data_IF_649627619082
#
_entry.id   IF_649627619082
#
_cell.length_a   1.000
_cell.length_b   1.000
_cell.length_c   1.000
_cell.angle_alpha   90.00
_cell.angle_beta   90.00
_cell.angle_gamma   90.00
#
_symmetry.space_group_name_H-M   'P 1'
#
loop_
_entity.id
_entity.type
_entity.pdbx_description
1 polymer ?
#
# COMPACT_ATOMS: atom_id res chain seq x y z
N UNK A 1 16.14 10.35 -2.59
CA UNK A 1 16.40 9.14 -2.36
C UNK A 1 17.15 8.78 -3.52
N UNK A 2 17.91 7.85 -2.75
CA UNK A 2 19.49 7.60 -3.72
C UNK A 2 19.02 6.88 -5.07
N UNK A 3 19.71 6.52 -6.08
CA UNK A 3 19.89 5.43 -6.97
C UNK A 3 18.86 4.44 -7.20
N UNK A 4 19.53 3.41 -5.86
CA UNK A 4 19.69 2.38 -5.14
C UNK A 4 17.93 2.12 -4.56
N UNK A 5 17.53 2.72 -3.48
CA UNK A 5 16.68 2.85 -2.93
C UNK A 5 14.90 3.02 -3.88
N UNK A 6 15.47 3.98 -4.82
CA UNK A 6 14.33 4.04 -6.15
C UNK A 6 14.40 2.75 -7.09
N UNK A 7 15.29 2.01 -6.88
CA UNK A 7 15.33 0.63 -7.38
C UNK A 7 14.74 -0.23 -6.91
N UNK A 8 15.07 -0.45 -5.92
CA UNK A 8 14.53 -1.05 -4.69
C UNK A 8 13.08 -0.90 -4.72
N UNK A 9 12.29 0.18 -4.95
CA UNK A 9 11.31 0.25 -4.24
C UNK A 9 10.40 0.24 -5.81
N UNK A 10 10.93 0.73 -6.76
CA UNK A 10 10.74 0.01 -8.34
C UNK A 10 10.36 -1.33 -8.64
N UNK A 11 11.19 -2.18 -8.24
CA UNK A 11 11.34 -3.39 -8.19
C UNK A 11 9.93 -4.33 -7.41
N UNK A 12 9.72 -3.73 -5.93
CA UNK A 12 8.43 -3.90 -5.07
C UNK A 12 7.60 -3.35 -5.53
N UNK A 13 7.34 -2.50 -6.17
CA UNK A 13 6.37 -1.68 -6.71
C UNK A 13 5.81 -2.84 -8.35
N UNK A 14 6.88 -3.01 -8.83
CA UNK A 14 6.75 -3.78 -10.12
C UNK A 14 6.47 -5.20 -9.80
N UNK A 15 6.56 -5.80 -8.57
CA UNK A 15 6.39 -7.40 -7.81
C UNK A 15 5.00 -7.04 -7.47
N UNK A 16 4.68 -5.82 -6.98
CA UNK A 16 3.17 -5.70 -6.17
C UNK A 16 2.59 -5.63 -6.88
N UNK A 17 2.46 -5.02 -8.15
CA UNK A 17 1.89 -5.00 -9.13
C UNK A 17 1.39 -6.22 -10.10
N UNK A 18 2.28 -7.17 -10.60
CA UNK A 18 2.66 -8.47 -10.78
C UNK A 18 1.63 -9.75 -9.88
N UNK A 19 1.86 -9.29 -8.58
CA UNK A 19 0.95 -10.08 -7.73
C UNK A 19 -0.54 -9.82 -8.01
N UNK A 20 -0.56 -7.91 -7.79
CA UNK A 20 -1.65 -8.00 -8.18
C UNK A 20 -2.50 -8.18 -9.65
N UNK A 21 -2.03 -8.43 -10.42
CA UNK A 21 -2.20 -8.58 -12.05
C UNK A 21 -2.92 -10.11 -11.65
N UNK A 22 -1.60 -11.23 -10.93
CA UNK A 22 -2.40 -12.19 -11.40
C UNK A 22 -3.40 -12.45 -10.57
N UNK A 23 -3.49 -11.68 -9.19
CA UNK A 23 -5.00 -11.59 -8.24
C UNK A 23 -5.69 -10.83 -8.64
N UNK A 24 -5.96 -9.83 -9.96
CA UNK A 24 -6.82 -8.99 -10.45
C UNK A 24 -8.15 -9.91 -11.11
N UNK A 25 -8.15 -10.84 -12.18
CA UNK A 25 -9.17 -11.97 -12.30
C UNK A 25 -9.95 -11.46 -11.26
N UNK A 26 -9.46 -12.14 -10.36
CA UNK A 26 -10.57 -12.59 -9.36
C UNK A 26 -11.49 -11.19 -8.49
N UNK A 27 -11.09 -10.35 -7.75
CA UNK A 27 -12.14 -9.04 -7.48
C UNK A 27 -13.03 -8.77 -8.44
N UNK A 28 -12.62 -8.43 -10.24
CA UNK A 28 -13.45 -8.37 -11.20
C UNK A 28 -14.71 -9.22 -11.49
N UNK A 29 -14.16 -10.63 -11.45
CA UNK A 29 -15.53 -11.93 -11.34
C UNK A 29 -16.22 -11.44 -10.11
N UNK A 30 -15.30 -11.50 -9.03
CA UNK A 30 -16.00 -11.58 -7.46
C UNK A 30 -17.10 -10.72 -7.46
N UNK A 31 -17.14 -9.26 -7.81
CA UNK A 31 -17.64 -8.33 -7.77
C UNK A 31 -18.33 -8.47 -9.28
N UNK A 32 -18.46 -8.85 -9.89
CA UNK A 32 -19.68 -9.26 -11.10
C UNK A 32 -20.99 -10.27 -10.61
N UNK A 33 -20.11 -11.34 -9.97
CA UNK A 33 -21.11 -11.96 -9.40
C UNK A 33 -21.81 -11.81 -8.38
N UNK A 34 -21.28 -10.95 -7.29
CA UNK A 34 -21.69 -11.09 -6.02
C UNK A 34 -22.10 -9.17 -5.51
N UNK A 35 -21.78 -8.65 -6.26
CA UNK A 35 -22.12 -7.31 -5.89
C UNK A 35 -23.92 -7.44 -6.07
N UNK A 36 -24.45 -6.57 -5.20
CA UNK A 36 -25.67 -6.64 -4.88
C UNK A 36 -26.38 -5.22 -5.72
N UNK A 37 -26.84 -5.63 -7.54
CA UNK A 37 -27.28 -5.21 -8.51
C UNK A 37 -27.35 -3.86 -9.14
N UNK A 38 -26.39 -2.94 -8.37
CA UNK A 38 -26.16 -1.67 -8.64
C UNK A 38 -24.77 -1.68 -8.97
N UNK A 39 -24.54 -0.63 -10.09
CA UNK A 39 -23.16 -0.69 -10.78
C UNK A 39 -22.82 0.49 -10.12
N UNK A 40 -22.95 1.14 -9.23
CA UNK A 40 -22.59 1.85 -7.83
C UNK A 40 -22.06 1.01 -7.27
N UNK A 41 -22.21 0.37 -6.10
CA UNK A 41 -21.66 -0.97 -5.94
C UNK A 41 -20.47 -1.68 -6.05
N UNK A 42 -20.60 -1.82 -7.41
CA UNK A 42 -19.46 -2.96 -8.11
C UNK A 42 -18.06 -1.59 -8.07
N UNK A 43 -18.30 -0.71 -8.75
CA UNK A 43 -17.58 0.52 -8.98
C UNK A 43 -16.64 0.45 -7.47
N UNK A 44 -17.22 0.70 -6.24
CA UNK A 44 -17.03 1.10 -4.85
C UNK A 44 -16.31 0.17 -4.83
N UNK A 45 -16.57 -1.45 -5.00
CA UNK A 45 -15.68 -2.30 -4.81
C UNK A 45 -14.44 -2.18 -4.96
N UNK A 46 -13.89 -1.91 -6.67
CA UNK A 46 -13.17 -1.87 -7.08
C UNK A 46 -12.10 -0.64 -6.84
N UNK A 47 -12.55 0.31 -6.42
CA UNK A 47 -12.24 1.72 -5.75
C UNK A 47 -11.43 0.94 -4.73
N UNK A 48 -12.07 0.07 -3.75
CA UNK A 48 -11.83 0.18 -2.15
C UNK A 48 -10.67 -1.18 -2.73
N UNK A 49 -10.65 -2.24 -3.76
CA UNK A 49 -9.44 -3.28 -3.49
C UNK A 49 -8.21 -2.48 -4.14
N UNK A 50 -8.51 -1.27 -5.26
CA UNK A 50 -6.98 -0.52 -5.83
C UNK A 50 -6.82 0.25 -4.69
N UNK A 51 -7.70 0.58 -3.97
CA UNK A 51 -7.16 1.68 -2.81
C UNK A 51 -6.34 0.75 -1.28
N UNK A 52 -6.88 -0.66 -1.27
CA UNK A 52 -6.28 -1.28 -0.29
C UNK A 52 -4.59 -2.46 -1.15
N UNK A 53 -4.60 -2.24 -1.94
CA UNK A 53 -3.31 -2.07 -2.41
C UNK A 53 -2.25 -1.83 -2.94
N UNK A 54 -2.59 -0.63 -3.91
CA UNK A 54 -1.89 0.30 -4.52
C UNK A 54 -1.28 1.49 -3.62
N UNK A 55 -2.96 1.81 -2.71
CA UNK A 55 -2.95 3.24 -1.85
C UNK A 55 -1.28 3.17 -1.22
N UNK A 56 -1.43 2.15 -0.03
CA UNK A 56 0.03 2.05 0.66
C UNK A 56 0.93 2.46 -0.35
N UNK A 57 1.24 1.72 -1.18
CA UNK A 57 2.76 1.99 -2.01
C UNK A 57 2.50 3.21 -2.31
N UNK A 58 1.45 3.77 -2.78
CA UNK A 58 1.40 5.34 -3.68
C UNK A 58 1.72 6.20 -2.06
N UNK A 59 1.09 5.89 -1.46
CA UNK A 59 1.21 6.91 -0.41
C UNK A 59 2.50 6.80 0.34
N UNK A 60 3.52 5.63 0.34
CA UNK A 60 4.32 5.52 1.02
C UNK A 60 5.73 6.47 0.07
N UNK A 61 5.42 6.47 -1.49
CA UNK A 61 6.05 6.77 -2.10
C UNK A 61 6.02 8.23 -1.93
N UNK A 62 4.71 9.07 -1.81
CA UNK A 62 4.40 10.48 -1.56
C UNK A 62 4.96 11.07 -0.24
N UNK A 63 4.68 10.20 0.61
CA UNK A 63 5.55 10.16 2.46
C UNK A 63 7.33 10.34 1.65
N UNK A 64 7.95 9.16 1.13
CA UNK A 64 9.15 9.73 0.64
C UNK A 64 9.15 11.00 -0.03
N UNK A 65 8.91 11.30 -1.03
CA UNK A 65 8.93 12.44 -1.55
C UNK A 65 8.78 13.84 -0.90
N UNK A 66 7.66 13.99 0.21
CA UNK A 66 7.40 14.76 1.05
C UNK A 66 8.44 14.90 2.16
N UNK A 67 8.96 13.88 2.47
CA UNK A 67 10.02 13.73 3.69
C UNK A 67 11.55 14.68 3.10
N UNK A 68 11.39 14.62 1.90
CA UNK A 68 12.67 15.32 1.42
C UNK A 68 12.39 17.10 1.44
N UNK A 69 11.06 17.64 1.61
CA UNK A 69 10.96 18.86 1.27
C UNK A 69 10.71 19.54 2.38
N UNK A 70 10.52 18.75 4.03
CA UNK A 70 9.72 19.79 5.04
C UNK A 70 11.50 19.17 6.26
N UNK A 71 11.33 20.02 6.86
CA UNK A 71 12.28 20.11 7.88
C UNK A 71 12.35 19.06 8.97
N UNK A 72 11.12 18.17 9.08
CA UNK A 72 11.03 17.02 10.20
C UNK A 72 10.77 16.18 9.02
N UNK A 73 11.30 15.61 8.75
CA UNK A 73 12.32 14.60 7.82
C UNK A 73 10.98 13.08 8.38
N UNK A 74 11.42 12.47 9.68
CA UNK A 74 11.90 11.72 10.20
C UNK A 74 9.86 11.54 11.04
N UNK A 75 8.99 13.14 11.28
CA UNK A 75 7.44 12.85 11.24
C UNK A 75 6.74 12.44 10.28
N UNK A 76 7.44 12.82 8.84
CA UNK A 76 6.35 12.39 8.30
C UNK A 76 6.49 10.59 7.33
N UNK A 77 7.72 10.23 7.90
CA UNK A 77 7.92 8.66 7.87
C UNK A 77 7.19 7.84 9.15
N UNK A 78 6.99 8.27 10.14
CA UNK A 78 6.49 7.95 11.31
C UNK A 78 4.65 8.14 11.02
N UNK A 79 3.81 9.20 10.21
CA UNK A 79 2.54 9.82 10.11
C UNK A 79 2.43 8.86 9.00
N UNK A 80 3.07 8.09 7.93
CA UNK A 80 2.73 6.97 6.93
C UNK A 80 2.52 5.91 7.98
N UNK A 81 2.70 4.98 8.69
CA UNK A 81 2.44 4.36 9.55
C UNK A 81 0.62 3.57 9.93
N UNK A 82 0.37 4.69 10.71
CA UNK A 82 -0.84 4.87 11.23
C UNK A 82 -1.99 5.35 9.68
N UNK A 83 -1.15 5.97 9.06
CA UNK A 83 -2.13 6.66 7.39
C UNK A 83 -2.40 5.34 6.59
N UNK A 84 -0.92 4.33 6.32
CA UNK A 84 -1.40 3.24 5.53
C UNK A 84 -2.17 2.25 6.29
N UNK A 85 -2.30 2.18 7.75
CA UNK A 85 -2.94 0.96 8.27
C UNK A 85 -4.66 1.69 8.16
N UNK A 86 -4.87 2.64 8.23
CA UNK A 86 -6.31 3.33 8.44
C UNK A 86 -6.70 3.21 7.01
N UNK A 87 -5.78 3.56 5.76
CA UNK A 87 -6.30 3.37 4.31
C UNK A 87 -6.62 1.84 3.96
N UNK A 88 -5.82 1.04 4.61
CA UNK A 88 -5.95 -0.38 4.56
C UNK A 88 -7.38 -0.87 5.06
N UNK A 89 -7.33 -0.47 6.02
CA UNK A 89 -8.85 -0.69 7.19
C UNK A 89 -9.88 -0.20 6.58
N UNK A 90 -10.00 0.92 6.19
CA UNK A 90 -11.27 2.09 5.92
C UNK A 90 -11.46 1.24 4.08
N UNK A 91 -10.52 0.84 3.71
CA UNK A 91 -10.50 0.04 2.30
C UNK A 91 -11.35 -1.19 2.32
N UNK A 92 -11.13 -2.06 3.31
CA UNK A 92 -11.13 -3.49 3.92
C UNK A 92 -12.73 -3.46 4.52
N UNK A 93 -13.33 -2.19 5.01
CA UNK A 93 -14.79 -1.70 5.71
C UNK A 93 -15.42 -1.59 4.67
N UNK A 94 -15.05 -1.13 3.53
CA UNK A 94 -15.54 -0.68 2.30
C UNK A 94 -15.65 -1.57 1.27
N UNK A 95 -15.01 -2.86 1.20
CA UNK A 95 -15.32 -3.93 0.63
C UNK A 95 -15.97 -4.56 1.10
N UNK A 96 -16.00 -5.09 2.44
CA UNK A 96 -17.50 -5.37 3.10
C UNK A 96 -18.67 -5.14 3.01
N UNK A 97 -18.90 -3.26 2.57
CA UNK A 97 -19.89 -2.61 2.68
C UNK A 97 -20.56 -2.69 1.15
N UNK A 98 -19.32 -3.18 0.24
CA UNK A 98 -19.98 -3.30 -1.22
C UNK A 98 -20.30 -5.29 -1.76
N UNK A 99 -19.81 -6.33 -0.77
CA UNK A 99 -20.26 -7.29 -0.71
C UNK A 99 -21.36 -7.54 -0.08
N UNK A 100 -22.57 -8.28 -1.16
CA UNK A 100 -23.60 -9.24 -0.81
C UNK A 100 -23.30 -9.69 0.97
N UNK A 101 -22.69 -10.87 0.71
CA UNK A 101 -22.04 -11.37 2.10
C UNK A 101 -20.78 -10.95 2.90
N UNK A 102 -20.84 -11.36 3.96
CA UNK A 102 -18.97 -10.91 4.83
C UNK A 102 -18.21 -11.33 4.23
N UNK A 103 -16.69 -10.83 4.35
CA UNK A 103 -15.78 -11.26 3.26
C UNK A 103 -15.34 -12.53 4.06
N UNK A 104 -15.45 -12.71 5.29
CA UNK A 104 -15.62 -14.66 6.02
C UNK A 104 -16.03 -15.14 5.74
N UNK A 105 -17.15 -15.13 5.00
CA UNK A 105 -17.76 -16.37 4.00
C UNK A 105 -17.66 -16.37 2.98
N UNK A 106 -16.83 -16.09 2.37
CA UNK A 106 -16.34 -15.97 1.01
C UNK A 106 -15.12 -16.25 0.81
N UNK A 107 -14.03 -17.26 0.15
CA UNK A 107 -12.77 -17.57 0.03
C UNK A 107 -12.07 -16.67 -0.74
N UNK A 108 -13.36 -16.32 -1.84
CA UNK A 108 -12.04 -15.58 -2.75
C UNK A 108 -11.95 -14.07 -2.43
N UNK A 109 -13.10 -13.60 -1.05
CA UNK A 109 -12.87 -12.29 -0.61
C UNK A 109 -11.66 -12.32 0.44
N UNK A 110 -11.49 -13.60 1.48
CA UNK A 110 -10.45 -13.87 1.84
C UNK A 110 -9.35 -13.90 0.95
N UNK A 111 -8.70 -14.63 -0.11
CA UNK A 111 -7.99 -14.43 -0.93
C UNK A 111 -7.65 -12.96 -0.91
N UNK A 112 -8.17 -12.43 -2.22
CA UNK A 112 -8.07 -10.95 -1.65
C UNK A 112 -7.51 -9.97 -0.68
N UNK A 113 -8.24 -9.91 0.51
CA UNK A 113 -7.56 -9.34 1.59
C UNK A 113 -6.49 -9.47 2.11
N UNK A 114 -6.23 -10.99 2.19
CA UNK A 114 -5.04 -11.64 2.25
C UNK A 114 -3.69 -11.57 1.61
N UNK A 115 -3.87 -11.13 0.05
CA UNK A 115 -2.91 -10.55 -1.11
C UNK A 115 -2.69 -9.21 -0.60
N UNK A 116 -4.03 -8.25 -0.42
CA UNK A 116 -3.92 -6.82 -0.09
C UNK A 116 -3.05 -6.28 1.16
N UNK A 117 -3.45 -7.35 2.32
CA UNK A 117 -2.35 -7.69 3.58
C UNK A 117 -0.94 -8.00 3.42
N UNK A 118 -0.41 -8.57 2.76
CA UNK A 118 0.75 -9.29 2.17
C UNK A 118 1.22 -8.01 1.85
N UNK A 119 0.62 -7.49 0.62
CA UNK A 119 1.49 -5.80 -0.14
C UNK A 119 1.28 -4.61 1.24
N UNK A 120 0.38 -4.34 2.26
CA UNK A 120 0.68 -3.61 2.88
C UNK A 120 2.17 -4.39 3.69
N UNK A 121 2.07 -5.14 4.31
CA UNK A 121 3.09 -5.91 4.88
C UNK A 121 4.82 -5.62 4.25
N UNK A 122 4.79 -6.04 2.80
CA UNK A 122 5.60 -5.54 2.33
C UNK A 122 6.07 -4.36 2.07
N UNK A 123 5.26 -3.48 1.74
CA UNK A 123 5.67 -1.91 1.67
C UNK A 123 5.67 -1.14 2.85
N UNK A 124 4.84 -1.88 4.31
CA UNK A 124 5.93 -1.42 5.62
C UNK A 124 7.03 -1.21 5.52
N UNK A 125 7.31 -3.19 5.52
CA UNK A 125 8.65 -3.28 5.80
C UNK A 125 9.72 -2.59 4.86
N UNK A 126 9.24 -2.57 3.70
CA UNK A 126 10.13 -2.06 2.82
C UNK A 126 10.37 -0.08 2.96
N UNK A 127 9.55 0.21 3.32
CA UNK A 127 9.11 1.84 3.74
C UNK A 127 10.26 1.83 4.91
N UNK A 128 10.25 0.90 6.34
CA UNK A 128 10.71 0.64 7.45
C UNK A 128 12.15 0.60 6.97
N UNK A 129 12.79 -0.26 6.21
CA UNK A 129 14.31 -0.68 5.89
C UNK A 129 14.55 0.66 5.41
N UNK A 130 14.20 1.24 4.04
CA UNK A 130 14.28 2.70 3.33
C UNK A 130 14.97 3.82 4.44
N UNK A 131 13.83 3.80 5.46
CA UNK A 131 14.15 4.46 6.51
C UNK A 131 15.19 4.06 7.57
N UNK A 132 15.67 2.94 8.05
CA UNK A 132 16.43 2.66 8.47
C UNK A 132 18.09 3.01 7.90
N UNK A 133 18.34 3.04 6.43
CA UNK A 133 19.50 3.05 5.56
C UNK A 133 19.56 4.17 5.84
N UNK A 134 18.73 5.36 5.64
CA UNK A 134 18.51 6.68 5.44
C UNK A 134 19.40 7.42 6.78
N UNK A 135 18.73 7.06 7.96
CA UNK A 135 19.17 6.95 9.43
C UNK A 135 20.90 6.21 9.53
N UNK A 136 21.00 5.40 9.15
CA UNK A 136 22.58 4.63 9.27
C UNK A 136 23.29 5.50 8.47
N UNK A 137 22.71 5.86 6.83
CA UNK A 137 23.98 6.93 6.28
C UNK A 137 24.29 8.30 6.78
N UNK A 138 22.88 8.65 7.54
CA UNK A 138 23.02 10.23 8.52
C UNK A 138 24.04 9.46 9.63
N UNK A 139 23.94 8.67 9.80
CA UNK A 139 25.25 8.52 11.53
C UNK A 139 26.48 8.60 10.46
N UNK A 140 26.49 7.56 9.79
CA UNK A 140 27.87 7.23 9.07
C UNK A 140 28.43 8.39 8.08
N UNK A 141 27.81 9.68 7.63
CA UNK A 141 28.47 10.83 7.13
C UNK A 141 29.58 11.84 8.28
N UNK A 142 30.91 11.96 8.19
CA UNK A 142 31.31 12.48 8.83
C UNK A 142 31.02 14.15 8.80
N UNK A 143 31.12 14.69 10.06
CA UNK A 143 30.68 16.02 10.25
C UNK A 143 30.88 17.55 9.28
N UNK A 144 32.01 17.03 8.54
CA UNK A 144 33.17 17.58 8.28
C UNK A 144 32.63 18.34 6.96
N UNK A 145 31.16 18.23 5.99
CA UNK A 145 31.26 19.01 4.59
C UNK A 145 30.26 19.85 4.79
N UNK A 146 29.98 21.03 5.07
CA UNK A 146 29.32 21.97 4.60
C UNK A 146 29.04 22.13 3.30
N UNK A 147 27.87 21.30 2.62
CA UNK A 147 27.42 22.20 1.31
C UNK A 147 26.66 22.98 1.39
#
# INVERSE_FOLDING_TARGET
>A
MNKVGGIAYAIVAVLALMLFIDSYENPFYYFYDHSSSSTGMFAFGLAATAFATIGPIAFSLYCWRLANRVRLRWAVHLLFLPCACAMFFASAWVLESASAQPPWADDHAIELLGVAFLLLAFTLLVHAGAMIFEIVAAIRRPRGNPS
#
